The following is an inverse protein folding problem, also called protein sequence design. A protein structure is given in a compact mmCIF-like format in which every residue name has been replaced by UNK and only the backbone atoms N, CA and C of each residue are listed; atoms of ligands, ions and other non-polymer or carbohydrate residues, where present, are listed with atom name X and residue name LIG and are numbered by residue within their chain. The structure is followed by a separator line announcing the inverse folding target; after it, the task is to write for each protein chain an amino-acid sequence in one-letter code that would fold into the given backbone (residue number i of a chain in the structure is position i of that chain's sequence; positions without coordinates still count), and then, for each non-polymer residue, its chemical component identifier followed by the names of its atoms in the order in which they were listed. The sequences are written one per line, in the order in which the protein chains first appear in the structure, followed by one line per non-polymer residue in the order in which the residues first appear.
data_IF_620492184142
#
_entry.id   IF_620492184142
#
_cell.length_a   1.000
_cell.length_b   1.000
_cell.length_c   1.000
_cell.angle_alpha   90.00
_cell.angle_beta   90.00
_cell.angle_gamma   90.00
#
_symmetry.space_group_name_H-M   'P 1'
#
loop_
_entity.id
_entity.type
_entity.pdbx_description
1 polymer ?
#
# COMPACT_ATOMS: atom_id res chain seq x y z
N UNK A 1 -9.15 -2.53 -6.40
CA UNK A 1 -8.01 -3.24 -5.78
C UNK A 1 -8.89 -4.42 -5.69
N UNK A 2 -8.55 -5.52 -5.99
CA UNK A 2 -8.47 -6.71 -5.82
C UNK A 2 -7.78 -7.73 -5.05
N UNK A 3 -8.63 -8.54 -3.62
CA UNK A 3 -7.75 -9.48 -3.26
C UNK A 3 -8.30 -10.63 -3.97
N UNK A 4 -7.37 -11.77 -4.07
CA UNK A 4 -7.54 -12.89 -4.04
C UNK A 4 -6.68 -13.95 -3.53
N UNK A 5 -7.13 -15.41 -3.58
CA UNK A 5 -6.12 -15.99 -3.03
C UNK A 5 -6.48 -17.60 -3.68
N UNK A 6 -5.69 -17.34 -4.51
CA UNK A 6 -5.75 -18.50 -5.77
C UNK A 6 -5.32 -19.49 -5.18
N UNK A 7 -4.17 -20.09 -4.42
CA UNK A 7 -3.82 -21.21 -3.75
C UNK A 7 -4.03 -20.81 -2.31
N UNK A 8 -3.85 -21.94 -1.84
CA UNK A 8 -3.81 -21.67 -0.30
C UNK A 8 -2.63 -21.39 0.32
N UNK A 9 -1.56 -21.16 -0.49
CA UNK A 9 -0.28 -21.14 0.03
C UNK A 9 -0.13 -19.12 -0.88
N UNK A 10 -0.69 -18.50 -1.26
CA UNK A 10 -0.79 -17.18 -2.01
C UNK A 10 -1.64 -16.06 -1.96
N UNK A 11 -1.46 -15.30 -1.49
CA UNK A 11 -2.67 -13.98 -1.90
C UNK A 11 -1.50 -13.45 -2.69
N UNK A 12 -2.75 -12.37 -3.59
CA UNK A 12 -2.75 -12.08 -5.17
C UNK A 12 -3.65 -10.46 -5.15
N UNK A 13 -2.99 -9.57 -5.41
CA UNK A 13 -3.28 -8.20 -5.29
C UNK A 13 -3.56 -7.89 -7.12
N UNK A 14 -4.70 -7.19 -7.59
CA UNK A 14 -4.89 -6.85 -8.64
C UNK A 14 -5.31 -5.30 -7.90
N UNK A 15 -4.41 -4.17 -8.24
CA UNK A 15 -4.60 -2.71 -8.59
C UNK A 15 -4.82 -1.79 -9.82
N UNK A 16 -5.69 -1.17 -10.08
CA UNK A 16 -5.53 0.28 -10.59
C UNK A 16 -6.03 1.54 -10.29
N UNK A 17 -4.85 2.34 -10.37
CA UNK A 17 -4.58 4.03 -10.07
C UNK A 17 -4.93 4.37 -11.00
N UNK A 18 -5.89 5.92 -10.96
CA UNK A 18 -5.89 6.63 -11.94
C UNK A 18 -6.45 7.94 -11.56
N UNK A 19 -5.49 9.05 -11.83
CA UNK A 19 -6.21 10.31 -11.64
C UNK A 19 -7.77 10.69 -12.84
N UNK A 20 -8.67 11.67 -11.59
CA UNK A 20 -10.20 11.77 -12.17
C UNK A 20 -10.38 13.36 -12.27
N UNK A 21 -11.11 13.45 -13.25
CA UNK A 21 -12.03 15.02 -13.35
C UNK A 21 -10.45 15.90 -13.52
N UNK A 22 -10.93 17.39 -12.98
CA UNK A 22 -9.68 18.38 -13.09
C UNK A 22 -8.35 17.94 -12.85
N UNK A 23 -8.23 17.20 -11.52
CA UNK A 23 -6.74 16.40 -11.57
C UNK A 23 -6.33 16.10 -13.07
N UNK A 24 -6.96 14.81 -13.21
CA UNK A 24 -6.37 14.51 -14.78
C UNK A 24 -6.38 15.64 -15.74
N UNK A 25 -7.17 16.40 -15.87
CA UNK A 25 -6.71 17.20 -17.03
C UNK A 25 -5.39 18.01 -17.25
N UNK A 26 -4.79 18.37 -15.76
CA UNK A 26 -3.26 18.91 -15.23
C UNK A 26 -2.65 17.93 -15.56
N UNK A 27 -2.33 16.60 -14.96
CA UNK A 27 -1.67 15.57 -14.32
C UNK A 27 -2.61 14.42 -14.55
N UNK A 28 -2.39 13.57 -16.16
CA UNK A 28 -2.79 12.28 -16.23
C UNK A 28 -1.85 11.31 -15.78
N UNK A 29 -2.34 10.57 -14.42
CA UNK A 29 -1.55 9.55 -14.24
C UNK A 29 -2.54 8.51 -14.18
N UNK A 30 -1.97 7.43 -14.66
CA UNK A 30 -2.59 5.94 -14.79
C UNK A 30 -1.34 4.79 -14.43
N UNK A 31 -2.66 3.66 -12.99
CA UNK A 31 -1.21 2.82 -12.59
C UNK A 31 -1.76 1.38 -12.66
N UNK A 32 -1.35 0.33 -13.24
CA UNK A 32 -1.73 -1.11 -12.59
C UNK A 32 -0.80 -1.79 -11.52
N UNK A 33 -1.19 -1.94 -10.80
CA UNK A 33 -0.18 -2.80 -10.03
C UNK A 33 -0.92 -4.12 -9.50
N UNK A 34 0.49 -5.45 -9.66
CA UNK A 34 -0.45 -6.66 -9.31
C UNK A 34 1.15 -7.85 -8.31
N UNK A 35 0.84 -7.87 -6.98
CA UNK A 35 1.45 -8.07 -5.97
C UNK A 35 0.88 -9.48 -5.45
N UNK A 36 2.33 -10.24 -4.89
CA UNK A 36 2.05 -11.35 -4.64
C UNK A 36 2.80 -11.72 -2.84
N UNK A 37 1.99 -12.14 -2.02
CA UNK A 37 2.58 -12.64 -0.72
C UNK A 37 2.42 -13.95 -0.26
N UNK A 38 3.06 -14.16 0.66
CA UNK A 38 3.08 -15.69 1.14
C UNK A 38 1.97 -15.82 2.10
N UNK A 39 0.82 -16.54 2.16
CA UNK A 39 -0.30 -16.43 3.11
C UNK A 39 -0.27 -16.85 4.61
N UNK A 40 0.93 -17.23 5.09
CA UNK A 40 1.50 -17.82 6.32
C UNK A 40 2.02 -16.40 6.76
N UNK A 41 3.17 -16.08 5.92
CA UNK A 41 3.86 -15.11 6.86
C UNK A 41 3.17 -13.81 6.41
N UNK A 42 2.49 -13.71 5.42
CA UNK A 42 2.04 -11.87 4.87
C UNK A 42 3.25 -11.57 4.30
N UNK A 43 4.35 -12.07 3.93
CA UNK A 43 5.97 -11.45 3.20
C UNK A 43 5.37 -11.66 1.72
N UNK A 44 5.79 -10.24 1.24
CA UNK A 44 5.86 -10.28 0.24
C UNK A 44 6.63 -11.49 -1.12
N UNK A 45 6.32 -11.90 -1.91
CA UNK A 45 7.03 -12.66 -2.91
C UNK A 45 7.83 -11.76 -4.68
N UNK A 46 6.88 -11.23 -4.98
CA UNK A 46 6.74 -9.99 -5.83
C UNK A 46 5.77 -9.28 -6.40
N UNK A 47 6.32 -7.71 -6.67
CA UNK A 47 5.08 -7.16 -6.96
C UNK A 47 5.96 -6.27 -8.63
N UNK A 48 4.52 -5.77 -9.22
CA UNK A 48 4.48 -5.46 -10.45
C UNK A 48 3.93 -4.42 -10.17
N UNK A 49 4.64 -2.78 -10.95
CA UNK A 49 3.79 -1.94 -10.89
C UNK A 49 4.15 -1.43 -12.45
N UNK A 50 3.16 -0.10 -13.05
CA UNK A 50 2.83 -0.02 -14.47
C UNK A 50 2.54 0.87 -14.39
N UNK A 51 3.71 2.01 -14.27
CA UNK A 51 3.04 3.45 -14.25
C UNK A 51 2.99 4.75 -15.77
N UNK A 52 1.67 5.17 -16.11
CA UNK A 52 2.23 5.70 -17.07
C UNK A 52 1.29 7.67 -17.02
N UNK A 53 2.88 8.15 -17.12
CA UNK A 53 2.78 9.56 -16.43
C UNK A 53 2.89 10.76 -17.47
N UNK A 54 1.61 11.07 -18.19
CA UNK A 54 1.69 11.61 -19.67
C UNK A 54 2.31 10.57 -20.82
N UNK A 55 3.43 11.07 -21.46
CA UNK A 55 4.19 10.59 -22.13
C UNK A 55 5.56 9.19 -21.71
N UNK A 56 5.01 8.96 -20.74
CA UNK A 56 6.30 8.30 -20.44
C UNK A 56 5.52 7.27 -19.31
N UNK A 57 6.18 5.86 -19.90
CA UNK A 57 5.66 4.55 -19.15
C UNK A 57 6.72 3.97 -18.71
N UNK A 58 6.83 3.85 -17.00
CA UNK A 58 7.70 2.86 -15.91
C UNK A 58 7.35 1.82 -15.96
N UNK A 59 7.87 0.84 -15.91
CA UNK A 59 7.65 -0.63 -15.18
C UNK A 59 8.73 -0.93 -14.45
N UNK A 60 7.94 -1.16 -13.10
CA UNK A 60 8.96 -1.44 -12.30
C UNK A 60 8.70 -2.66 -11.68
N UNK A 61 9.36 -3.73 -11.52
CA UNK A 61 9.59 -5.14 -10.97
C UNK A 61 10.13 -5.34 -9.86
N UNK A 62 9.71 -5.96 -8.32
CA UNK A 62 9.94 -5.95 -7.23
C UNK A 62 10.03 -7.91 -7.09
N UNK A 63 11.40 -7.94 -6.32
CA UNK A 63 11.48 -9.50 -6.52
C UNK A 63 11.99 -9.09 -5.03
N UNK A 64 11.27 -10.67 -3.76
CA UNK A 64 11.79 -10.40 -2.53
C UNK A 64 12.07 -11.43 -2.02
N UNK A 65 13.55 -11.54 -1.30
CA UNK A 65 13.76 -13.10 -0.72
C UNK A 65 13.61 -12.29 0.76
N UNK A 66 14.54 -13.52 1.67
CA UNK A 66 14.65 -13.90 3.18
C UNK A 66 16.05 -12.31 3.32
N UNK A 67 16.61 -12.00 2.71
CA UNK A 67 17.33 -10.66 2.81
C UNK A 67 17.04 -9.68 2.19
N UNK A 68 16.40 -9.38 1.58
CA UNK A 68 16.06 -8.14 0.92
C UNK A 68 15.29 -7.76 -0.34
N UNK A 69 15.04 -6.93 -0.94
CA UNK A 69 14.43 -6.77 -2.49
C UNK A 69 15.54 -6.05 -3.78
N UNK A 70 15.19 -6.91 -4.62
CA UNK A 70 15.55 -6.55 -6.09
C UNK A 70 14.53 -5.52 -6.52
N UNK A 71 14.98 -4.68 -7.18
CA UNK A 71 14.11 -3.88 -7.71
C UNK A 71 14.64 -3.75 -9.18
N UNK A 72 13.98 -3.71 -10.64
CA UNK A 72 14.35 -3.66 -11.73
C UNK A 72 13.34 -2.74 -12.66
N UNK A 73 13.98 -1.36 -12.95
CA UNK A 73 12.74 -0.15 -13.38
C UNK A 73 13.52 0.16 -15.17
N UNK A 74 12.50 -0.01 -15.67
CA UNK A 74 12.68 0.22 -17.38
C UNK A 74 11.57 1.74 -17.39
N UNK A 75 12.00 2.05 -18.43
CA UNK A 75 11.40 3.64 -18.62
C UNK A 75 11.22 3.41 -20.36
N UNK A 76 10.14 3.82 -20.24
CA UNK A 76 9.85 4.04 -21.90
C UNK A 76 9.32 5.26 -22.32
N UNK A 77 9.46 6.14 -23.24
CA UNK A 77 10.35 6.87 -23.70
C UNK A 77 12.08 6.83 -23.46
N UNK A 78 13.32 6.35 -22.68
CA UNK A 78 13.81 6.09 -21.48
C UNK A 78 15.34 6.22 -22.40
N UNK A 79 16.58 6.98 -22.09
CA UNK A 79 17.51 7.19 -22.20
C UNK A 79 18.56 5.68 -22.32
N UNK A 80 18.20 4.96 -22.00
CA UNK A 80 18.53 2.99 -21.89
C UNK A 80 17.97 1.90 -22.28
N UNK A 81 18.28 1.29 -22.74
CA UNK A 81 17.48 0.07 -23.16
C UNK A 81 17.52 -0.93 -21.93
N UNK A 82 18.73 -0.66 -21.03
CA UNK A 82 19.06 -1.61 -20.28
C UNK A 82 18.26 -1.16 -19.06
N UNK A 83 17.16 -2.22 -17.84
CA UNK A 83 16.92 -1.37 -16.93
C UNK A 83 17.47 -1.29 -15.91
N UNK A 84 17.58 -0.26 -14.69
CA UNK A 84 17.66 0.12 -14.07
C UNK A 84 17.85 -0.86 -12.86
N UNK A 85 18.63 -1.62 -12.35
CA UNK A 85 18.92 -2.39 -11.11
C UNK A 85 19.20 -1.68 -9.79
N UNK A 86 18.54 -2.36 -8.61
CA UNK A 86 18.64 -1.87 -7.62
C UNK A 86 18.68 -3.09 -6.27
N UNK A 87 19.27 -3.01 -5.73
CA UNK A 87 19.19 -3.58 -3.88
C UNK A 87 19.46 -3.14 -3.19
N UNK A 88 18.58 -3.58 -2.35
CA UNK A 88 18.08 -3.00 -0.98
C UNK A 88 17.99 -4.16 0.10
N UNK A 89 19.45 -4.46 1.08
CA UNK A 89 19.29 -5.75 2.12
C UNK A 89 18.61 -4.99 3.15
N UNK A 90 17.81 -5.97 3.38
CA UNK A 90 16.82 -5.51 5.13
C UNK A 90 15.92 -6.77 4.87
N UNK A 91 15.64 -7.44 6.14
CA UNK A 91 15.09 -8.47 6.59
C UNK A 91 13.75 -7.93 6.71
N UNK A 92 12.50 -8.58 6.56
CA UNK A 92 11.41 -8.12 6.75
C UNK A 92 10.61 -6.98 6.30
N UNK A 93 11.18 -6.88 4.94
CA UNK A 93 10.40 -6.00 4.18
C UNK A 93 9.40 -6.10 3.61
N UNK A 94 8.36 -5.13 3.36
CA UNK A 94 7.35 -5.79 2.82
C UNK A 94 7.04 -4.98 1.52
N UNK A 95 5.92 -4.93 0.56
CA UNK A 95 5.83 -4.20 -0.40
C UNK A 95 4.62 -3.45 -0.10
N UNK A 96 3.66 -2.63 -0.94
CA UNK A 96 2.55 -1.83 -0.18
C UNK A 96 1.60 -2.70 0.15
N UNK A 97 1.23 -3.39 -0.51
CA UNK A 97 0.09 -4.10 -0.60
C UNK A 97 -0.04 -5.36 0.75
N UNK A 98 1.16 -6.34 0.55
CA UNK A 98 1.72 -6.66 1.83
C UNK A 98 1.43 -6.19 3.25
N UNK A 99 2.44 -4.66 3.35
CA UNK A 99 2.47 -4.15 4.40
C UNK A 99 0.79 -3.76 4.82
N UNK A 100 0.16 -3.70 3.99
CA UNK A 100 -1.65 -3.36 4.51
C UNK A 100 -2.33 -4.85 4.89
N UNK A 101 -2.26 -5.71 4.04
CA UNK A 101 -2.28 -6.86 4.73
C UNK A 101 -1.45 -7.06 6.33
N UNK A 102 -0.16 -7.28 6.70
CA UNK A 102 0.29 -7.22 7.45
C UNK A 102 -0.22 -6.16 8.74
N UNK A 103 -0.15 -4.85 8.21
CA UNK A 103 -0.82 -3.97 9.17
C UNK A 103 -2.73 -4.85 10.21
N UNK A 104 -3.51 -4.70 8.75
CA UNK A 104 -4.79 -5.51 9.09
C UNK A 104 -4.39 -6.99 10.05
N UNK A 105 -4.02 -7.56 10.25
CA UNK A 105 -3.80 -8.72 10.89
C UNK A 105 -3.43 -8.42 12.56
N UNK A 106 -2.93 -6.87 12.69
CA UNK A 106 -2.37 -6.41 13.87
C UNK A 106 -3.41 -6.41 14.63
N UNK A 107 -3.54 -6.49 16.32
CA UNK A 107 -3.98 -6.40 16.71
C UNK A 107 -5.04 -4.45 17.25
N UNK A 108 -3.83 -3.90 16.71
CA UNK A 108 -4.72 -2.40 16.72
C UNK A 108 -5.33 -1.75 17.83
N UNK A 109 -4.34 -2.04 19.05
CA UNK A 109 -4.94 -1.33 20.21
C UNK A 109 -5.20 0.05 20.32
N UNK A 110 -5.56 0.62 21.04
CA UNK A 110 -5.84 2.05 21.36
C UNK A 110 -4.27 2.64 21.61
N UNK A 111 -4.24 3.35 21.12
CA UNK A 111 -2.34 4.23 21.28
C UNK A 111 -1.28 3.24 21.09
N UNK A 112 -1.77 2.01 20.60
CA UNK A 112 -0.48 0.99 19.94
C UNK A 112 0.13 1.58 18.75
N UNK A 113 1.37 0.88 18.73
CA UNK A 113 1.96 1.82 17.23
C UNK A 113 2.71 0.50 16.97
N UNK A 114 2.53 0.82 15.34
CA UNK A 114 3.32 -0.48 14.49
C UNK A 114 4.25 0.08 13.55
N UNK A 115 5.52 -0.88 13.35
CA UNK A 115 6.47 0.19 12.84
C UNK A 115 6.91 -1.10 11.86
N UNK A 116 6.40 -0.63 10.29
CA UNK A 116 6.27 -1.99 9.35
C UNK A 116 7.57 -0.89 8.11
N UNK A 117 8.38 -1.86 7.97
CA UNK A 117 9.46 -1.10 6.56
C UNK A 117 9.13 -1.53 5.19
N UNK A 118 8.39 -0.70 4.42
CA UNK A 118 7.67 -0.42 3.25
C UNK A 118 9.06 -0.47 2.03
N UNK A 119 8.80 -1.22 0.76
CA UNK A 119 9.55 -1.10 -0.12
C UNK A 119 8.58 -0.87 -1.35
N UNK A 120 7.96 0.34 -1.81
CA UNK A 120 6.91 0.66 -2.86
C UNK A 120 7.55 0.69 -4.24
N UNK A 121 9.17 0.66 -4.54
CA UNK A 121 9.07 1.11 -6.16
C UNK A 121 10.70 1.05 -5.86
N UNK A 122 11.35 2.10 -5.73
CA UNK A 122 12.58 1.87 -5.86
C UNK A 122 13.57 2.75 -4.33
N UNK A 123 12.73 2.73 -3.23
CA UNK A 123 13.72 3.21 -2.08
C UNK A 123 12.41 2.58 -0.97
N UNK A 124 13.25 2.33 0.28
CA UNK A 124 12.43 2.05 1.11
C UNK A 124 11.95 2.73 2.37
N UNK A 125 10.96 2.46 3.03
CA UNK A 125 10.20 3.74 4.05
C UNK A 125 9.81 2.89 5.77
N UNK A 126 9.83 3.67 6.12
CA UNK A 126 10.08 3.16 7.60
C UNK A 126 8.26 3.72 7.64
N UNK A 127 7.23 2.92 7.71
CA UNK A 127 5.94 3.41 7.88
C UNK A 127 5.57 3.17 9.62
N UNK A 128 5.56 4.48 10.34
CA UNK A 128 5.26 4.51 11.32
C UNK A 128 3.51 4.87 11.96
N UNK A 129 2.72 3.61 12.17
CA UNK A 129 1.48 3.75 12.24
C UNK A 129 1.03 4.04 13.88
N UNK A 130 0.38 4.83 14.58
CA UNK A 130 -0.39 4.98 15.70
C UNK A 130 -1.70 4.67 15.56
N UNK A 131 -1.83 3.99 16.51
CA UNK A 131 -3.62 4.31 16.81
C UNK A 131 -4.19 4.97 17.31
N UNK A 132 -4.99 5.85 17.06
CA UNK A 132 -5.29 7.54 17.59
C UNK A 132 -6.43 7.39 18.00
N UNK A 133 -7.92 6.67 17.46
CA UNK A 133 -8.85 6.71 18.17
C UNK A 133 -10.20 5.73 17.57
N UNK A 134 -11.27 5.02 18.04
CA UNK A 134 -12.29 5.01 17.16
C UNK A 134 -13.37 5.61 16.90
N UNK A 135 -13.71 5.73 15.83
CA UNK A 135 -15.19 7.08 15.71
C UNK A 135 -16.40 5.92 14.82
N UNK A 136 -17.42 6.74 14.16
CA UNK A 136 -18.18 6.48 13.50
C UNK A 136 -17.52 7.44 12.32
N UNK A 137 -17.41 6.69 10.99
CA UNK A 137 -17.18 7.04 10.04
C UNK A 137 -18.33 6.86 8.77
N UNK A 138 -18.95 7.74 8.23
CA UNK A 138 -19.69 7.90 6.96
C UNK A 138 -18.87 8.09 5.47
N UNK A 139 -19.21 7.20 4.61
CA UNK A 139 -18.41 7.87 3.70
C UNK A 139 -19.39 6.95 1.93
N UNK A 140 -19.24 7.04 1.00
CA UNK A 140 -20.21 6.49 -0.18
C UNK A 140 -20.36 4.65 0.01
N UNK A 141 -19.43 4.23 0.66
CA UNK A 141 -19.69 2.93 0.64
C UNK A 141 -20.77 2.48 2.00
N UNK A 142 -20.93 3.35 3.13
CA UNK A 142 -21.77 3.13 4.27
C UNK A 142 -21.27 3.73 5.33
N UNK A 143 -21.76 3.43 6.51
CA UNK A 143 -21.36 3.87 8.24
C UNK A 143 -20.72 2.64 8.27
N UNK A 144 -19.76 3.07 9.22
CA UNK A 144 -18.35 1.99 9.49
C UNK A 144 -18.37 2.84 10.97
N UNK A 145 -17.94 1.64 11.69
CA UNK A 145 -17.44 1.83 12.98
C UNK A 145 -15.58 1.31 12.82
N UNK A 146 -14.83 2.78 13.04
CA UNK A 146 -13.47 3.06 11.96
C UNK A 146 -12.69 3.43 12.84
N UNK A 147 -11.51 2.26 12.92
CA UNK A 147 -10.43 2.79 13.43
C UNK A 147 -9.27 3.52 12.65
N UNK A 148 -8.96 4.93 13.65
CA UNK A 148 -8.18 6.27 13.03
C UNK A 148 -6.83 5.88 13.08
N UNK A 149 -6.08 6.02 12.41
CA UNK A 149 -4.68 5.55 12.42
C UNK A 149 -4.11 6.40 11.85
N UNK A 150 -2.57 7.08 12.39
CA UNK A 150 -2.14 8.58 11.76
C UNK A 150 -0.53 7.84 11.45
N UNK A 151 -0.21 7.95 10.16
CA UNK A 151 1.11 7.42 9.40
C UNK A 151 1.78 8.06 8.94
N UNK A 152 2.86 8.18 9.24
CA UNK A 152 4.10 8.80 9.05
C UNK A 152 4.58 7.83 8.47
N UNK A 153 5.51 8.70 7.41
CA UNK A 153 6.76 8.02 6.62
C UNK A 153 8.18 8.48 6.80
N UNK A 154 9.32 7.91 7.47
CA UNK A 154 10.66 8.00 7.36
C UNK A 154 11.59 7.47 5.80
N UNK A 155 12.06 7.96 5.45
CA UNK A 155 13.22 7.32 4.32
C UNK A 155 14.45 6.73 4.94
N UNK A 156 14.50 5.30 4.67
CA UNK A 156 15.45 4.33 4.63
C UNK A 156 16.71 4.67 3.96
N UNK A 157 17.98 5.04 4.08
CA UNK A 157 18.89 5.20 4.10
C UNK A 157 19.96 4.23 3.30
N UNK A 158 20.87 4.08 3.16
CA UNK A 158 21.86 2.86 2.40
C UNK A 158 22.19 2.17 4.02
N UNK A 159 22.56 3.30 4.90
CA UNK A 159 23.25 2.91 6.37
C UNK A 159 22.18 2.56 7.22
N UNK A 160 21.09 2.73 6.75
CA UNK A 160 19.71 2.15 7.76
C UNK A 160 19.47 3.69 8.61
N UNK A 161 20.04 4.65 8.32
CA UNK A 161 19.97 6.11 8.77
C UNK A 161 18.22 6.61 8.21
N UNK A 162 17.26 7.37 9.40
CA UNK A 162 16.11 8.07 8.70
C UNK A 162 16.29 9.26 8.58
N UNK A 163 15.62 9.95 7.12
CA UNK A 163 15.63 10.50 6.68
C UNK A 163 13.82 11.07 6.64
N UNK A 164 13.83 12.39 6.83
CA UNK A 164 12.46 12.82 6.63
C UNK A 164 11.77 12.93 5.05
N UNK A 165 10.78 11.77 4.64
CA UNK A 165 10.04 11.84 3.54
C UNK A 165 9.76 13.48 2.89
N UNK A 166 10.93 13.54 1.34
CA UNK A 166 10.15 14.98 1.28
C UNK A 166 9.28 15.81 0.68
N UNK A 167 8.43 14.44 0.00
CA UNK A 167 6.95 14.67 -0.70
C UNK A 167 5.60 14.73 0.18
N UNK A 168 5.89 13.83 1.27
CA UNK A 168 4.63 12.86 1.86
C UNK A 168 5.33 13.52 3.59
N UNK A 169 3.87 14.18 3.97
CA UNK A 169 4.35 14.83 5.45
C UNK A 169 3.40 13.83 6.15
N UNK A 170 2.66 13.18 6.19
CA UNK A 170 1.42 12.67 7.23
C UNK A 170 0.57 11.95 6.20
N UNK A 171 -0.40 11.09 6.80
CA UNK A 171 -1.50 10.24 6.74
C UNK A 171 -2.63 10.27 7.56
N UNK A 172 -3.95 10.12 7.33
CA UNK A 172 -5.08 9.60 8.11
C UNK A 172 -5.29 8.47 7.48
N UNK A 173 -5.50 7.46 8.09
CA UNK A 173 -5.98 6.91 7.53
C UNK A 173 -7.34 5.10 8.72
N UNK A 174 -8.25 5.28 7.66
CA UNK A 174 -9.20 4.58 8.66
C UNK A 174 -9.84 3.11 7.99
N UNK A 175 -9.73 2.22 8.79
CA UNK A 175 -9.83 1.14 8.67
C UNK A 175 -11.46 0.40 9.40
N UNK A 176 -11.77 -0.03 8.85
CA UNK A 176 -13.10 -0.74 9.73
C UNK A 176 -12.77 -1.32 11.20
N UNK A 177 -13.66 -1.17 11.77
CA UNK A 177 -13.46 -1.91 13.08
C UNK A 177 -14.25 -2.90 12.87
N UNK A 178 -14.10 -3.76 12.44
CA UNK A 178 -14.52 -5.16 12.49
C UNK A 178 -13.12 -6.28 11.90
N UNK A 179 -13.60 -7.71 11.66
CA UNK A 179 -12.88 -8.46 11.34
C UNK A 179 -12.33 -8.13 10.06
N UNK A 180 -13.38 -7.98 8.93
CA UNK A 180 -12.17 -7.30 7.51
C UNK A 180 -11.55 -6.42 7.46
N UNK A 181 -11.28 -5.48 8.29
CA UNK A 181 -10.54 -4.80 8.38
C UNK A 181 -10.25 -3.82 7.13
N UNK A 182 -11.38 -3.09 6.29
CA UNK A 182 -11.68 -2.81 4.98
C UNK A 182 -10.78 -1.33 5.14
N UNK A 183 -10.56 -1.13 4.22
CA UNK A 183 -9.52 0.20 3.92
C UNK A 183 -10.46 1.50 3.32
N UNK A 184 -11.05 2.04 4.57
CA UNK A 184 -12.16 3.29 4.34
C UNK A 184 -11.82 4.27 3.83
N UNK A 185 -10.89 4.89 4.46
CA UNK A 185 -10.21 6.19 3.63
C UNK A 185 -9.06 5.99 3.89
N UNK A 186 -8.38 7.16 3.16
CA UNK A 186 -6.89 7.81 3.15
C UNK A 186 -7.26 9.25 3.31
N UNK A 187 -6.71 9.61 4.00
CA UNK A 187 -6.00 11.76 3.55
C UNK A 187 -4.95 11.66 4.17
N UNK A 188 -3.93 12.30 2.90
CA UNK A 188 -2.60 12.08 3.40
C UNK A 188 -2.14 13.76 2.82
N UNK A 189 -1.53 14.61 3.77
CA UNK A 189 -0.89 15.49 3.32
C UNK A 189 0.88 15.44 2.99
N UNK A 190 0.49 15.95 1.36
CA UNK A 190 1.43 16.26 0.72
C UNK A 190 2.19 17.57 0.15
N UNK A 191 2.97 17.93 -0.12
CA UNK A 191 3.99 19.20 -0.99
C UNK A 191 3.07 20.08 -1.42
N UNK A 192 2.04 19.53 -2.15
CA UNK A 192 1.29 20.23 -3.23
C UNK A 192 -0.66 20.35 -2.29
N UNK A 193 -0.62 19.90 -0.83
CA UNK A 193 -1.88 20.02 -0.28
C UNK A 193 -2.58 19.09 0.45
N UNK A 194 -3.33 18.64 0.29
CA UNK A 194 -4.50 17.20 1.20
C UNK A 194 -5.21 17.09 -0.40
N UNK A 195 -4.58 15.24 -0.30
CA UNK A 195 -5.39 14.04 -1.36
C UNK A 195 -5.87 12.73 -0.33
N UNK A 196 -7.24 12.70 -0.72
CA UNK A 196 -7.71 11.80 -0.33
C UNK A 196 -8.32 10.65 -1.53
N UNK A 197 -8.61 9.31 -0.91
CA UNK A 197 -8.92 8.01 -1.38
C UNK A 197 -10.02 7.79 -0.19
N UNK A 198 -11.54 7.20 -0.77
CA UNK A 198 -12.15 6.45 -0.43
C UNK A 198 -12.88 5.11 -0.74
N UNK A 199 -13.15 4.49 -0.16
CA UNK A 199 -13.58 3.08 -0.45
C UNK A 199 -15.14 3.87 -0.77
N UNK A 200 -15.35 3.25 -2.27
CA UNK A 200 -16.62 3.69 -2.66
C UNK A 200 -17.79 1.96 -2.98
N UNK A 201 -16.94 0.87 -2.75
CA UNK A 201 -18.10 -0.29 -2.57
C UNK A 201 -17.01 -1.24 -2.39
N UNK A 202 -17.37 -2.39 -1.60
CA UNK A 202 -16.89 -3.45 -1.84
C UNK A 202 -17.67 -4.89 -2.17
N UNK A 203 -17.01 -5.58 -2.55
CA UNK A 203 -17.89 -7.39 -2.87
C UNK A 203 -16.68 -8.16 -2.43
N UNK A 204 -17.31 -9.23 -1.99
CA UNK A 204 -16.79 -10.84 -1.24
C UNK A 204 -17.55 -11.67 -2.60
N UNK A 205 -16.59 -12.36 -2.36
CA UNK A 205 -16.34 -13.72 -3.57
C UNK A 205 -17.56 -14.21 -2.33
N UNK A 206 -18.99 -15.08 -2.85
CA UNK A 206 -19.69 -15.50 -2.65
C UNK A 206 -19.72 -16.71 -1.49
N UNK A 207 -18.49 -16.92 -1.56
CA UNK A 207 -17.71 -18.39 -0.67
C UNK A 207 -17.48 -18.22 0.96
N UNK A 208 -17.94 -17.44 1.67
CA UNK A 208 -18.16 -16.59 2.91
C UNK A 208 -18.95 -17.36 3.57
N UNK A 209 -18.50 -18.29 4.18
CA UNK A 209 -19.99 -18.60 5.43
C UNK A 209 -20.49 -17.74 6.12
N UNK A 210 -22.04 -18.09 6.11
CA UNK A 210 -22.55 -16.81 6.92
C UNK A 210 -22.14 -16.96 8.36
N UNK A 211 -22.17 -15.64 8.87
CA UNK A 211 -21.83 -15.26 10.39
C UNK A 211 -22.98 -16.15 11.07
N UNK A 212 -22.28 -16.89 11.67
CA UNK A 212 -23.01 -18.02 12.79
C UNK A 212 -23.77 -16.59 13.98
N UNK A 213 -25.23 -16.78 13.65
CA UNK A 213 -25.88 -16.05 14.52
C UNK A 213 -25.67 -16.49 16.09
N UNK A 214 -24.75 -15.89 17.16
CA UNK A 214 -24.60 -16.22 18.40
C UNK A 214 -26.11 -15.85 18.83
#
# INVERSE_FOLDING_TARGET
VRLTKPSGERFQFDGTIQTIGLVRALWKFDATHTSSADAGTLHPLEMKQVENVRNKKTVTSLSFDSSGVTSKETETPGKSAAPKVRRFDFPNLFDLYSSLLYLRSQPLQDRSVQRIVVYPATSAYLATVTVLARERLTGPSGTYNAIKLDLQLSKVGKNRELEPHRKFRRATVWLSDDSDRLLLKIQAQVFVGTVFAELQSVKFDDARPAPRAD
#
